data_IF_351134842949
#
_entry.id   IF_351134842949
#
_cell.length_a   1.000
_cell.length_b   1.000
_cell.length_c   1.000
_cell.angle_alpha   90.00
_cell.angle_beta   90.00
_cell.angle_gamma   90.00
#
_symmetry.space_group_name_H-M   'P 1'
#
loop_
_entity.id
_entity.type
_entity.pdbx_description
1 polymer ?
#
# COMPACT_ATOMS: atom_id res chain seq x y z
N UNK A 1 11.57 3.11 15.60
CA UNK A 1 11.83 2.01 15.56
C UNK A 1 10.68 2.61 13.70
N UNK A 2 11.82 2.31 12.53
CA UNK A 2 10.90 2.76 11.68
C UNK A 2 9.64 1.06 11.18
N UNK A 3 8.54 1.18 11.62
CA UNK A 3 7.56 0.47 11.12
C UNK A 3 7.60 0.01 9.60
N UNK A 4 6.69 -0.95 9.67
CA UNK A 4 6.74 -1.48 7.81
C UNK A 4 4.79 -1.87 8.06
N UNK A 5 4.36 -1.91 7.22
CA UNK A 5 2.91 -2.64 6.46
C UNK A 5 2.61 -3.77 7.07
N UNK A 6 1.94 -3.84 7.83
CA UNK A 6 1.51 -5.43 8.43
C UNK A 6 0.63 -6.50 7.32
N UNK A 7 1.07 -5.83 6.31
CA UNK A 7 0.36 -6.58 4.90
C UNK A 7 1.22 -6.20 3.90
N UNK A 8 1.47 -7.29 2.95
CA UNK A 8 1.89 -6.98 1.49
C UNK A 8 0.85 -6.57 0.98
N UNK A 9 0.71 -5.30 -0.19
CA UNK A 9 -0.19 -5.17 -1.04
C UNK A 9 0.16 -4.71 -2.43
N UNK A 10 -0.62 -5.16 -3.52
CA UNK A 10 -0.45 -5.10 -4.49
C UNK A 10 -0.17 -3.44 -4.67
N UNK A 11 0.83 -3.13 -5.63
CA UNK A 11 1.20 -2.02 -5.47
C UNK A 11 2.19 -1.16 -4.19
N UNK A 12 2.07 -1.83 -3.19
CA UNK A 12 2.64 -1.08 -2.08
C UNK A 12 3.95 -0.69 -2.30
N UNK A 13 4.82 0.34 -1.63
CA UNK A 13 5.77 0.82 -1.87
C UNK A 13 7.50 0.98 -1.36
N UNK A 14 6.78 -0.66 -0.59
CA UNK A 14 8.04 -1.11 0.33
C UNK A 14 9.36 -0.85 -0.35
N UNK A 15 9.87 -1.05 -1.31
CA UNK A 15 11.24 -0.45 -1.84
C UNK A 15 11.39 0.90 -2.23
N UNK A 16 10.34 1.53 -2.28
CA UNK A 16 10.56 3.28 -2.73
C UNK A 16 10.53 4.14 -1.39
N UNK A 17 9.80 3.13 -0.79
CA UNK A 17 9.13 4.15 0.60
C UNK A 17 10.70 4.95 1.51
N UNK A 18 12.21 4.57 1.18
CA UNK A 18 13.42 5.24 1.55
C UNK A 18 13.25 6.37 0.99
N UNK A 19 12.76 6.68 -0.29
CA UNK A 19 13.04 7.76 -1.20
C UNK A 19 11.66 8.77 -1.30
N UNK A 20 10.56 8.13 -0.72
CA UNK A 20 9.49 8.73 -0.78
C UNK A 20 9.59 9.79 0.15
N UNK A 21 10.40 9.30 1.70
CA UNK A 21 10.23 9.83 2.93
C UNK A 21 11.65 11.15 2.76
N UNK A 22 12.56 11.38 1.88
CA UNK A 22 13.41 12.36 1.77
C UNK A 22 12.35 13.24 0.98
N UNK A 23 11.02 13.20 0.58
CA UNK A 23 10.40 14.00 -0.06
C UNK A 23 8.45 14.68 0.42
N UNK A 24 8.82 14.04 1.98
CA UNK A 24 7.74 14.41 2.91
C UNK A 24 7.95 15.57 3.86
N UNK A 25 7.20 16.47 3.16
CA UNK A 25 7.52 18.09 3.64
C UNK A 25 7.30 18.49 5.31
N UNK A 26 7.56 19.06 5.73
CA UNK A 26 7.13 19.96 7.21
C UNK A 26 5.58 19.81 6.90
N UNK A 27 4.86 19.12 7.73
CA UNK A 27 3.46 19.19 8.01
C UNK A 27 2.87 19.09 9.53
N UNK A 28 1.74 19.46 9.71
CA UNK A 28 1.02 19.44 11.22
C UNK A 28 0.07 18.30 10.98
N UNK A 29 -0.91 17.95 9.54
CA UNK A 29 -1.78 17.23 9.37
C UNK A 29 -1.31 16.66 8.48
N UNK A 30 -1.73 15.33 8.18
CA UNK A 30 -1.47 14.05 7.73
C UNK A 30 -2.51 13.31 6.44
N UNK A 31 -2.73 13.04 5.45
CA UNK A 31 -4.17 12.27 4.59
C UNK A 31 -2.96 11.53 3.91
N UNK A 32 -3.33 10.06 3.80
CA UNK A 32 -2.90 9.16 3.13
C UNK A 32 -4.58 8.99 2.11
N UNK A 33 -4.87 9.11 1.10
CA UNK A 33 -5.84 9.04 0.32
C UNK A 33 -6.30 7.80 -0.31
N UNK A 34 -5.45 7.31 -0.62
CA UNK A 34 -5.63 5.74 -1.09
C UNK A 34 -4.64 4.77 -0.80
N UNK A 35 -5.12 4.32 0.86
CA UNK A 35 -4.05 4.08 1.51
C UNK A 35 -3.45 2.83 1.46
N UNK A 36 -4.23 1.88 0.70
CA UNK A 36 -3.96 0.40 0.83
C UNK A 36 -3.24 -0.09 2.08
N UNK A 37 -1.74 -0.72 1.48
CA UNK A 37 -1.11 -1.19 2.91
C UNK A 37 -0.54 -0.21 3.86
N UNK A 38 -1.40 1.18 3.59
CA UNK A 38 -0.40 2.42 4.77
C UNK A 38 0.93 2.35 4.70
N UNK A 39 1.85 2.35 3.58
CA UNK A 39 3.50 2.02 3.67
C UNK A 39 3.88 3.61 3.91
N UNK A 40 3.40 4.06 3.82
CA UNK A 40 4.32 6.02 3.82
C UNK A 40 3.80 6.15 5.05
N UNK A 41 2.42 5.74 5.93
CA UNK A 41 1.84 6.34 7.26
C UNK A 41 2.70 5.67 8.53
N UNK A 42 3.38 4.57 8.01
CA UNK A 42 3.61 2.99 8.78
C UNK A 42 5.25 3.76 9.02
N UNK A 43 5.84 4.43 7.74
CA UNK A 43 7.43 4.34 7.56
C UNK A 43 7.57 6.11 7.99
N UNK A 44 6.94 7.04 8.37
CA UNK A 44 6.97 8.44 8.34
C UNK A 44 7.29 8.71 10.11
N UNK A 45 7.29 9.54 10.45
CA UNK A 45 7.53 10.38 12.08
C UNK A 45 6.30 10.75 12.12
N UNK A 46 5.43 9.97 13.24
CA UNK A 46 4.34 10.37 13.35
C UNK A 46 3.70 12.15 14.01
N UNK A 47 2.99 12.86 13.00
CA UNK A 47 1.97 13.78 13.29
C UNK A 47 1.22 13.89 14.64
N UNK A 48 0.62 15.39 14.94
CA UNK A 48 -0.43 15.38 15.99
C UNK A 48 -1.95 15.17 15.31
N UNK A 49 -2.05 14.67 13.74
CA UNK A 49 -3.02 14.19 13.30
C UNK A 49 -3.21 13.57 11.82
N UNK A 50 -3.30 12.84 11.97
CA UNK A 50 -3.36 11.62 10.63
C UNK A 50 -4.33 10.66 10.28
N UNK A 51 -4.81 10.76 9.02
CA UNK A 51 -6.10 10.12 8.27
C UNK A 51 -5.36 9.14 7.47
N UNK A 52 -5.87 7.81 7.58
CA UNK A 52 -5.80 6.89 6.56
C UNK A 52 -7.13 6.32 6.18
N UNK A 53 -7.60 6.79 4.76
CA UNK A 53 -8.41 6.55 3.99
C UNK A 53 -8.34 5.16 2.69
N UNK A 54 -9.21 4.39 2.72
CA UNK A 54 -9.31 3.82 1.43
C UNK A 54 -11.01 3.65 1.25
N UNK A 55 -10.90 3.32 -0.52
CA UNK A 55 -12.21 2.56 -0.60
C UNK A 55 -12.39 1.37 -0.25
N UNK A 56 -11.36 0.23 -0.16
CA UNK A 56 -11.29 -0.86 0.26
C UNK A 56 -12.15 -1.39 1.61
N UNK A 57 -13.30 -1.38 1.89
CA UNK A 57 -13.98 -1.71 2.94
C UNK A 57 -13.27 -3.14 3.70
N UNK A 58 -12.76 -3.67 3.07
CA UNK A 58 -11.90 -4.89 3.59
C UNK A 58 -10.58 -4.15 4.86
N UNK A 59 -9.68 -3.23 3.48
CA UNK A 59 -8.32 -2.56 4.28
C UNK A 59 -9.11 -1.67 5.71
N UNK A 60 -10.21 -0.95 5.36
CA UNK A 60 -10.50 0.07 6.32
C UNK A 60 -10.93 -1.44 7.54
N UNK A 61 -11.73 -2.37 7.14
CA UNK A 61 -11.96 -3.20 8.45
C UNK A 61 -10.88 -3.58 8.89
N UNK A 62 -10.13 -4.30 8.25
CA UNK A 62 -8.78 -4.79 9.21
C UNK A 62 -7.81 -3.72 9.41
N UNK A 63 -7.72 -2.34 9.48
CA UNK A 63 -7.28 -1.58 9.83
C UNK A 63 -7.98 -0.93 11.39
N UNK A 64 -9.31 -0.71 11.52
CA UNK A 64 -10.04 -0.72 12.17
C UNK A 64 -9.78 -1.65 13.19
N UNK A 65 -9.74 -3.14 13.28
CA UNK A 65 -9.84 -4.20 14.16
C UNK A 65 -8.32 -4.21 14.49
N UNK A 66 -7.53 -3.65 14.01
CA UNK A 66 -5.95 -4.05 14.21
C UNK A 66 -5.70 -2.66 15.40
N UNK A 67 -6.70 -2.08 15.41
CA UNK A 67 -6.93 -0.54 15.93
C UNK A 67 -7.86 -0.53 17.63
N UNK A 68 -9.19 -0.96 17.15
CA UNK A 68 -10.02 -0.98 18.14
C UNK A 68 -10.51 -2.32 18.57
N UNK A 69 -10.07 -3.45 18.25
CA UNK A 69 -9.92 -4.56 18.66
C UNK A 69 -8.81 -6.00 18.66
N UNK A 70 -8.08 -4.91 18.93
CA UNK A 70 -6.51 -5.60 18.56
C UNK A 70 -6.25 -6.95 19.34
N UNK A 71 -6.55 -6.96 20.73
CA UNK A 71 -6.41 -8.42 21.49
C UNK A 71 -7.16 -9.26 21.13
N UNK A 72 -8.72 -9.62 20.70
CA UNK A 72 -8.65 -10.24 20.04
C UNK A 72 -8.39 -10.93 19.02
N UNK A 73 -8.01 -9.62 17.85
CA UNK A 73 -7.55 -9.87 16.20
C UNK A 73 -6.31 -10.91 16.44
N UNK A 74 -5.19 -10.59 17.82
CA UNK A 74 -3.47 -10.98 17.75
C UNK A 74 -3.58 -11.95 18.19
N UNK A 75 -4.88 -12.90 19.19
CA UNK A 75 -5.05 -13.75 19.62
C UNK A 75 -5.08 -15.12 18.80
N UNK A 76 -6.05 -14.48 17.56
CA UNK A 76 -6.74 -15.54 16.90
C UNK A 76 -5.55 -15.46 15.78
N UNK A 77 -4.49 -14.49 15.54
CA UNK A 77 -3.78 -14.24 14.48
C UNK A 77 -2.69 -15.36 15.07
N UNK A 78 -2.09 -15.20 16.10
CA UNK A 78 -1.08 -16.28 16.87
C UNK A 78 -1.04 -17.29 16.59
N UNK A 79 -2.56 -18.11 16.64
CA UNK A 79 -2.51 -19.25 16.73
C UNK A 79 -3.08 -19.81 15.12
N UNK A 80 -3.08 -19.24 14.14
CA UNK A 80 -3.37 -19.36 12.78
C UNK A 80 -1.93 -19.66 12.33
N UNK A 81 -2.16 -20.86 11.56
CA UNK A 81 -1.54 -21.60 11.33
C UNK A 81 -0.48 -21.44 9.86
N UNK A 82 0.86 -21.38 9.48
CA UNK A 82 1.19 -21.19 7.95
C UNK A 82 0.48 -22.38 7.36
N UNK A 83 -0.08 -22.66 6.47
CA UNK A 83 -0.79 -23.70 6.34
C UNK A 83 -1.46 -23.42 4.98
N UNK A 84 -1.60 -24.17 3.94
CA UNK A 84 -2.09 -23.98 2.79
C UNK A 84 -3.77 -23.97 2.97
N UNK A 85 -4.14 -25.29 3.65
CA UNK A 85 -5.59 -25.49 3.56
C UNK A 85 -6.62 -24.07 4.78
N UNK A 86 -5.95 -23.95 5.63
CA UNK A 86 -5.62 -22.17 6.49
C UNK A 86 -6.21 -21.30 5.09
N UNK A 87 -5.20 -20.99 4.68
CA UNK A 87 -5.02 -20.08 3.45
C UNK A 87 -6.21 -19.96 2.75
N UNK A 88 -6.54 -21.38 1.89
CA UNK A 88 -7.76 -21.24 1.13
C UNK A 88 -8.90 -21.49 1.87
N UNK A 89 -9.44 -21.64 2.89
CA UNK A 89 -10.39 -21.40 3.77
C UNK A 89 -10.29 -19.85 3.83
N UNK A 90 -9.31 -18.90 4.44
CA UNK A 90 -9.65 -17.90 4.64
C UNK A 90 -9.83 -17.06 3.40
N UNK A 91 -8.93 -17.70 2.49
CA UNK A 91 -9.28 -16.85 1.21
C UNK A 91 -11.02 -17.10 0.52
N UNK A 92 -11.64 -18.23 0.49
CA UNK A 92 -12.80 -18.52 -0.28
C UNK A 92 -13.92 -17.77 1.21
N UNK A 93 -13.60 -17.10 2.16
CA UNK A 93 -14.62 -16.90 3.53
C UNK A 93 -14.76 -16.01 4.16
N UNK A 94 -13.70 -15.06 3.71
CA UNK A 94 -13.54 -13.69 4.57
C UNK A 94 -14.66 -12.88 4.14
N UNK A 95 -15.16 -12.54 2.54
CA UNK A 95 -16.04 -11.53 2.51
C UNK A 95 -17.29 -12.06 2.38
N UNK A 96 -17.82 -13.77 3.36
CA UNK A 96 -19.28 -14.18 3.80
C UNK A 96 -19.00 -13.91 5.11
N UNK A 97 -17.41 -13.74 5.51
CA UNK A 97 -17.66 -13.60 7.32
C UNK A 97 -18.22 -12.17 8.04
N UNK A 98 -19.59 -12.50 8.85
CA UNK A 98 -20.30 -11.36 9.38
C UNK A 98 -19.75 -10.73 10.65
N UNK A 99 -18.92 -11.24 11.28
CA UNK A 99 -17.96 -11.05 12.20
C UNK A 99 -16.88 -10.43 11.77
N UNK A 100 -16.70 -8.91 12.42
CA UNK A 100 -15.62 -7.95 11.99
C UNK A 100 -14.15 -8.54 11.92
N UNK A 101 -13.90 -8.94 13.12
CA UNK A 101 -12.94 -9.66 13.75
C UNK A 101 -12.06 -10.66 12.76
N UNK A 102 -12.99 -11.54 13.01
CA UNK A 102 -12.49 -12.81 12.34
C UNK A 102 -12.72 -12.90 10.84
N UNK A 103 -13.36 -11.58 10.14
CA UNK A 103 -13.42 -11.18 8.87
C UNK A 103 -11.92 -10.62 8.71
N UNK A 104 -11.40 -9.57 9.35
CA UNK A 104 -10.00 -9.32 9.07
C UNK A 104 -8.87 -10.62 9.38
N UNK A 105 -9.17 -11.32 10.09
CA UNK A 105 -8.53 -12.15 10.36
C UNK A 105 -8.03 -12.72 9.04
N UNK A 106 -9.26 -13.58 8.63
CA UNK A 106 -9.33 -14.31 6.84
C UNK A 106 -8.69 -13.38 6.24
N UNK A 107 -9.18 -12.30 6.11
CA UNK A 107 -8.50 -11.34 5.00
C UNK A 107 -6.69 -10.90 5.07
N UNK A 108 -6.26 -10.38 6.45
CA UNK A 108 -4.56 -10.71 7.09
C UNK A 108 -4.10 -11.73 6.21
N UNK A 109 -4.87 -13.35 7.23
CA UNK A 109 -4.15 -14.32 6.25
C UNK A 109 -4.06 -14.76 4.77
N UNK A 110 -5.19 -14.42 4.40
CA UNK A 110 -5.64 -14.48 2.66
C UNK A 110 -4.49 -13.18 2.12
N UNK A 111 -3.76 -12.08 2.62
CA UNK A 111 -2.82 -11.59 1.91
C UNK A 111 -1.41 -12.15 2.10
N UNK A 112 -1.19 -12.12 3.54
CA UNK A 112 -0.04 -12.06 4.15
C UNK A 112 1.02 -13.62 3.85
N UNK A 113 -0.53 -14.79 3.57
CA UNK A 113 -0.19 -16.22 2.95
C UNK A 113 0.11 -16.47 1.63
N UNK A 114 -0.55 -15.23 0.82
CA UNK A 114 -1.33 -15.41 -0.52
C UNK A 114 0.11 -14.65 -1.15
N UNK A 115 0.66 -15.12 -2.82
CA UNK A 115 1.71 -14.91 -3.77
C UNK A 115 1.45 -13.03 -3.68
N UNK A 116 2.22 -12.38 -3.99
CA UNK A 116 2.56 -10.78 -4.43
C UNK A 116 1.11 -10.05 -3.75
N UNK A 117 1.01 -10.60 -2.06
CA UNK A 117 -0.22 -9.63 -1.65
C UNK A 117 -1.37 -9.57 -2.28
N UNK A 118 -1.49 -10.33 -3.05
CA UNK A 118 -3.33 -10.51 -3.59
C UNK A 118 -4.26 -11.59 -2.69
N UNK A 119 -4.96 -11.12 -2.05
CA UNK A 119 -5.66 -12.22 -1.03
C UNK A 119 -6.17 -13.08 -2.34
N UNK A 120 -6.39 -13.26 -3.35
CA UNK A 120 -7.13 -14.13 -4.51
C UNK A 120 -5.78 -15.12 -5.14
N UNK A 121 -4.25 -14.32 -5.26
CA UNK A 121 -3.39 -15.20 -5.93
C UNK A 121 -3.55 -16.45 -5.17
N UNK A 122 -2.15 -17.08 -5.42
CA UNK A 122 -1.83 -18.73 -4.73
C UNK A 122 -1.19 -19.12 -3.90
N UNK A 123 -1.16 -19.80 -2.60
CA UNK A 123 -0.49 -19.92 -1.45
C UNK A 123 1.26 -19.91 -1.73
N UNK A 124 1.86 -18.72 -0.83
CA UNK A 124 2.85 -18.16 -0.93
C UNK A 124 3.87 -19.54 -0.25
N UNK A 125 4.17 -20.38 -1.07
CA UNK A 125 5.39 -21.39 0.01
C UNK A 125 7.15 -21.01 -0.69
N UNK A 126 7.84 -21.22 -0.07
CA UNK A 126 8.98 -21.21 -0.29
C UNK A 126 9.51 -23.08 -0.28
N UNK A 127 10.67 -23.46 -1.01
CA UNK A 127 11.17 -24.81 -1.08
C UNK A 127 12.50 -24.98 -0.43
N UNK A 128 12.94 -23.85 -0.98
CA UNK A 128 14.47 -23.49 -0.68
C UNK A 128 14.96 -22.85 0.43
N UNK A 129 14.33 -21.14 0.22
CA UNK A 129 15.01 -20.47 0.72
C UNK A 129 14.66 -20.42 2.46
N UNK A 130 15.48 -20.19 3.45
CA UNK A 130 15.42 -20.19 4.59
C UNK A 130 15.71 -18.61 5.42
N UNK A 131 15.72 -18.55 6.31
CA UNK A 131 15.67 -17.44 6.80
C UNK A 131 15.55 -17.66 8.48
N UNK A 132 16.51 -17.43 9.40
CA UNK A 132 16.25 -17.51 10.52
C UNK A 132 16.09 -18.85 10.93
N UNK A 133 17.02 -19.97 10.08
CA UNK A 133 16.63 -21.38 10.66
C UNK A 133 14.73 -22.09 9.99
N UNK A 134 13.85 -20.83 9.71
CA UNK A 134 12.72 -21.56 9.17
C UNK A 134 12.71 -21.27 7.45
N UNK A 135 11.63 -21.81 7.48
CA UNK A 135 11.74 -21.05 5.65
C UNK A 135 11.18 -19.77 5.39
N UNK A 136 11.78 -19.23 4.38
CA UNK A 136 11.36 -17.65 4.46
C UNK A 136 9.86 -17.21 4.65
N UNK A 137 8.88 -17.90 4.15
CA UNK A 137 7.25 -17.60 4.53
C UNK A 137 7.11 -17.47 5.16
N UNK A 138 7.60 -18.54 6.82
CA UNK A 138 7.19 -18.77 7.99
C UNK A 138 8.02 -17.91 8.80
N UNK A 139 9.14 -18.05 8.38
CA UNK A 139 9.63 -16.37 9.35
C UNK A 139 9.10 -15.70 8.75
N UNK A 140 8.45 -15.11 7.51
CA UNK A 140 7.75 -13.73 7.34
C UNK A 140 6.55 -13.43 8.21
N UNK A 141 5.84 -14.54 8.29
CA UNK A 141 4.71 -14.56 8.78
C UNK A 141 4.82 -14.47 10.35
N UNK A 142 5.76 -15.09 10.96
CA UNK A 142 6.04 -14.91 12.62
C UNK A 142 6.27 -13.50 12.54
N UNK A 143 7.45 -12.70 12.10
CA UNK A 143 7.96 -11.38 12.35
C UNK A 143 7.12 -10.39 12.09
N UNK A 144 6.05 -10.91 11.58
CA UNK A 144 4.94 -9.91 10.75
C UNK A 144 3.73 -9.67 12.33
N UNK A 145 3.28 -11.08 13.16
CA UNK A 145 2.38 -11.43 14.17
C UNK A 145 3.62 -10.26 15.25
N UNK A 146 4.82 -10.72 15.56
CA UNK A 146 5.72 -9.85 16.62
C UNK A 146 5.74 -8.67 16.50
N UNK A 147 5.44 -8.10 15.14
CA UNK A 147 4.99 -6.19 14.60
C UNK A 147 3.92 -5.68 14.73
N UNK A 148 2.61 -6.52 15.58
CA UNK A 148 1.58 -6.05 15.42
C UNK A 148 1.11 -5.57 15.98
N UNK A 149 1.79 -5.42 17.84
CA UNK A 149 2.19 -4.39 18.56
C UNK A 149 2.44 -3.28 18.44
N UNK A 150 3.14 -2.91 17.76
CA UNK A 150 3.75 -1.44 17.46
C UNK A 150 2.88 -0.59 16.58
N UNK A 151 1.98 -1.86 15.57
CA UNK A 151 1.39 -1.36 14.39
C UNK A 151 -0.20 -0.88 15.01
N UNK A 152 -0.53 -1.41 15.98
CA UNK A 152 -1.82 -1.08 16.51
C UNK A 152 -1.36 0.43 17.93
N UNK A 153 -0.28 0.58 18.40
CA UNK A 153 0.37 1.26 18.64
C UNK A 153 -0.17 2.73 18.26
N UNK A 154 0.99 2.43 17.12
CA UNK A 154 0.99 3.69 15.92
C UNK A 154 -1.01 4.06 15.38
N UNK A 155 -1.83 2.95 15.17
CA UNK A 155 -3.06 3.17 14.55
C UNK A 155 -3.81 4.06 15.58
N UNK A 156 -3.41 4.13 16.59
CA UNK A 156 -4.07 4.91 18.01
C UNK A 156 -3.85 5.89 17.84
N UNK A 157 -3.39 6.50 17.11
CA UNK A 157 -2.84 8.27 16.61
C UNK A 157 -3.57 8.25 15.10
N UNK A 158 -4.52 7.24 14.65
CA UNK A 158 -5.19 7.67 13.33
C UNK A 158 -6.42 7.78 13.11
N UNK A 159 -6.92 8.73 12.53
CA UNK A 159 -8.30 8.47 12.06
C UNK A 159 -8.63 7.32 10.66
N UNK A 160 -9.66 6.55 10.71
CA UNK A 160 -9.32 6.00 9.48
C UNK A 160 -10.93 5.80 8.82
N UNK A 161 -10.27 6.24 7.94
CA UNK A 161 -12.00 6.58 6.64
C UNK A 161 -12.38 5.39 5.97
N UNK A 162 -13.26 5.36 5.12
CA UNK A 162 -13.32 4.88 4.08
C UNK A 162 -14.78 5.51 3.16
N UNK A 163 -13.92 6.65 2.18
CA UNK A 163 -14.68 7.54 1.62
C UNK A 163 -14.00 7.61 -0.11
N UNK A 164 -14.68 8.03 -0.85
CA UNK A 164 -14.59 8.09 -1.79
C UNK A 164 -12.92 9.23 -2.38
N UNK A 165 -12.13 9.10 -3.22
CA UNK A 165 -10.99 10.05 -2.70
C UNK A 165 -11.17 11.50 -2.85
N UNK A 166 -12.09 11.70 -3.90
CA UNK A 166 -12.91 12.97 -3.92
C UNK A 166 -12.96 13.86 -2.23
N UNK A 167 -14.50 13.14 -1.84
CA UNK A 167 -14.86 13.29 -0.91
C UNK A 167 -14.29 13.04 0.50
N UNK A 168 -13.30 12.62 0.42
CA UNK A 168 -11.74 12.31 1.42
C UNK A 168 -11.14 13.97 1.52
N UNK A 169 -10.64 13.83 -0.23
CA UNK A 169 -9.76 15.68 -0.20
C UNK A 169 -10.84 16.67 0.00
N UNK A 170 -11.92 16.30 -0.77
CA UNK A 170 -12.48 17.76 0.02
C UNK A 170 -12.88 18.22 1.14
N UNK A 171 -13.38 17.16 1.75
CA UNK A 171 -13.17 16.84 3.46
C UNK A 171 -12.19 17.57 4.82
N UNK A 172 -11.25 17.07 3.84
CA UNK A 172 -9.56 17.77 4.67
C UNK A 172 -9.07 18.88 3.66
N UNK A 173 -9.57 19.31 2.81
CA UNK A 173 -8.55 20.46 2.11
C UNK A 173 -8.68 21.48 3.14
N UNK A 174 -9.10 22.24 3.86
CA UNK A 174 -8.99 23.39 4.80
C UNK A 174 -8.43 23.39 5.66
N UNK A 175 -7.14 22.27 5.74
CA UNK A 175 -5.81 21.98 6.10
C UNK A 175 -5.13 23.14 5.69
N UNK A 176 -5.08 23.24 4.32
CA UNK A 176 -4.63 24.42 3.88
C UNK A 176 -2.97 23.92 3.58
N UNK A 177 -1.64 24.70 3.89
CA UNK A 177 -0.94 24.59 3.93
C UNK A 177 0.14 23.66 4.49
N UNK A 178 -0.88 23.90 5.94
CA UNK A 178 -0.52 22.98 6.98
C UNK A 178 -0.50 20.84 6.98
N UNK A 179 -1.52 21.26 6.07
CA UNK A 179 -1.80 19.69 5.33
C UNK A 179 -0.88 19.29 4.41
N UNK A 180 -0.68 17.53 4.73
CA UNK A 180 0.08 16.72 3.35
C UNK A 180 -0.79 15.79 3.07
N UNK A 181 -1.22 15.89 1.83
CA UNK A 181 -1.80 14.83 1.29
C UNK A 181 -0.65 13.71 0.60
N UNK A 182 -1.00 12.63 0.97
CA UNK A 182 -0.07 11.56 -0.14
C UNK A 182 -0.89 10.78 -0.93
N UNK A 183 -0.78 10.94 -2.21
CA UNK A 183 -1.92 10.01 -3.02
C UNK A 183 -1.13 9.05 -3.83
N UNK A 184 -1.42 7.72 -3.87
CA UNK A 184 -1.08 6.60 -4.10
C UNK A 184 -2.27 5.55 -5.43
N UNK A 185 -2.72 6.39 -5.77
CA UNK A 185 -4.19 5.90 -6.73
C UNK A 185 -3.78 4.66 -7.35
N UNK A 186 -4.34 3.92 -7.68
CA UNK A 186 -4.62 2.31 -8.82
C UNK A 186 -3.96 3.11 -9.92
N UNK A 187 -2.68 2.87 -10.61
CA UNK A 187 -2.08 3.72 -11.84
C UNK A 187 -2.45 3.39 -13.31
N UNK A 188 -2.44 4.35 -14.46
CA UNK A 188 -3.32 5.00 -15.27
C UNK A 188 -3.36 3.15 -16.26
N UNK A 189 -4.65 2.60 -16.23
CA UNK A 189 -4.35 1.29 -17.41
C UNK A 189 -3.35 1.33 -18.40
N UNK A 190 -3.19 2.08 -18.73
CA UNK A 190 -2.12 2.05 -20.39
C UNK A 190 -0.91 2.16 -19.76
N UNK A 191 -0.48 2.39 -18.82
CA UNK A 191 0.63 2.41 -18.27
C UNK A 191 0.97 0.77 -17.81
N UNK A 192 -0.12 -0.18 -17.56
CA UNK A 192 0.36 -1.11 -16.50
C UNK A 192 0.46 -2.28 -18.17
N UNK A 193 1.14 -3.30 -17.31
CA UNK A 193 0.94 -4.47 -18.03
C UNK A 193 -0.08 -5.55 -17.85
N UNK A 194 -0.83 -5.02 -16.64
CA UNK A 194 -1.95 -5.88 -16.19
C UNK A 194 -3.00 -4.70 -16.34
N UNK A 195 -3.89 -4.54 -17.32
CA UNK A 195 -4.90 -3.12 -16.71
C UNK A 195 -5.85 -3.51 -15.50
N UNK A 196 -6.10 -5.15 -15.19
CA UNK A 196 -7.00 -4.97 -14.01
C UNK A 196 -6.38 -5.62 -12.92
N UNK A 197 -5.10 -5.17 -12.06
CA UNK A 197 -4.69 -5.26 -11.03
C UNK A 197 -5.26 -5.19 -10.07
N UNK A 198 -5.96 -4.07 -9.68
CA UNK A 198 -6.41 -3.50 -8.61
C UNK A 198 -7.80 -3.82 -8.13
N UNK A 199 -8.69 -4.43 -6.76
CA UNK A 199 -9.76 -4.43 -6.70
C UNK A 199 -10.49 -3.85 -7.31
N UNK A 200 -10.18 -2.14 -6.69
CA UNK A 200 -11.27 -1.12 -7.28
C UNK A 200 -10.29 -0.21 -8.73
N UNK A 201 -10.32 -0.50 -9.15
CA UNK A 201 -9.54 0.23 -10.49
C UNK A 201 -10.35 1.33 -10.45
N UNK A 202 -9.17 2.49 -11.09
CA UNK A 202 -9.69 3.56 -11.18
C UNK A 202 -9.29 4.18 -13.25
N UNK A 203 -10.49 4.32 -13.79
CA UNK A 203 -10.11 4.47 -15.30
C UNK A 203 -9.68 5.90 -15.82
N UNK A 204 -9.32 6.00 -17.06
CA UNK A 204 -8.36 7.12 -17.49
C UNK A 204 -9.46 8.93 -16.95
N UNK A 205 -10.77 8.58 -17.25
CA UNK A 205 -11.69 9.71 -16.97
C UNK A 205 -11.62 10.05 -15.26
N UNK A 206 -11.15 8.78 -14.36
CA UNK A 206 -11.26 9.42 -12.95
C UNK A 206 -9.57 9.92 -12.82
N UNK A 207 -9.17 9.88 -13.17
CA UNK A 207 -7.43 10.23 -13.57
C UNK A 207 -7.96 11.85 -14.35
N UNK A 208 -8.34 12.03 -14.96
CA UNK A 208 -8.18 13.06 -15.60
C UNK A 208 -9.03 14.39 -14.56
N UNK A 209 -10.14 13.86 -13.59
CA UNK A 209 -10.78 14.00 -13.03
C UNK A 209 -10.11 14.66 -11.38
N UNK A 210 -9.27 13.47 -10.81
CA UNK A 210 -8.14 14.13 -10.13
C UNK A 210 -7.63 15.24 -10.18
N UNK A 211 -6.91 15.24 -11.59
CA UNK A 211 -5.50 16.09 -12.05
C UNK A 211 -6.67 17.22 -12.34
N UNK A 212 -7.96 17.66 -12.66
CA UNK A 212 -8.46 18.43 -12.60
C UNK A 212 -8.75 19.24 -11.16
N UNK A 213 -8.92 18.50 -10.35
CA UNK A 213 -9.65 18.77 -8.40
C UNK A 213 -7.44 19.08 -8.00
N UNK A 214 -6.84 18.63 -8.17
CA UNK A 214 -5.21 18.69 -8.02
C UNK A 214 -5.15 20.35 -8.31
N UNK A 215 -5.32 20.39 -9.55
CA UNK A 215 -4.99 21.77 -10.55
C UNK A 215 -5.66 23.23 -9.82
N UNK A 216 -7.45 22.74 -9.67
CA UNK A 216 -8.08 23.58 -9.51
C UNK A 216 -8.64 23.97 -8.00
N UNK A 217 -8.44 22.87 -7.04
CA UNK A 217 -9.27 23.16 -6.06
C UNK A 217 -8.35 22.98 -4.93
N UNK A 218 -6.67 22.10 -5.04
CA UNK A 218 -5.75 21.79 -4.18
C UNK A 218 -5.15 23.08 -3.15
N UNK A 219 -5.57 23.00 -1.82
CA UNK A 219 -4.60 23.99 -0.82
C UNK A 219 -3.54 23.49 -0.09
N UNK A 220 -3.69 22.09 -0.53
CA UNK A 220 -2.33 21.42 0.50
C UNK A 220 -0.90 20.72 -0.24
N UNK A 221 -0.33 20.76 0.57
CA UNK A 221 1.10 20.10 -0.20
C UNK A 221 0.15 19.00 -0.50
N UNK A 222 1.24 18.46 -1.58
CA UNK A 222 0.62 17.03 -2.18
C UNK A 222 1.64 16.51 -2.82
N UNK A 223 1.70 15.41 -2.49
CA UNK A 223 2.43 14.50 -3.29
C UNK A 223 2.10 13.32 -4.18
N UNK A 224 2.20 12.94 -5.43
CA UNK A 224 1.26 12.40 -6.08
C UNK A 224 2.20 11.47 -6.46
N UNK A 225 1.87 10.06 -6.35
CA UNK A 225 2.67 8.65 -7.32
C UNK A 225 2.36 8.24 -8.42
N UNK A 226 2.61 7.77 -9.03
CA UNK A 226 2.56 7.14 -10.39
C UNK A 226 3.70 6.84 -11.47
N UNK A 227 3.32 5.76 -12.34
CA UNK A 227 3.82 6.08 -13.82
C UNK A 227 4.37 7.31 -14.80
N UNK A 228 5.04 7.44 -15.17
CA UNK A 228 5.05 8.64 -16.23
C UNK A 228 4.47 8.49 -16.77
N UNK A 229 3.58 9.49 -17.64
CA UNK A 229 2.01 9.43 -18.61
C UNK A 229 1.69 10.79 -18.94
N UNK A 230 1.00 11.42 -19.95
CA UNK A 230 0.43 12.38 -21.09
C UNK A 230 -0.30 13.20 -19.96
N UNK A 231 -1.33 12.56 -19.13
CA UNK A 231 -1.75 13.01 -18.33
C UNK A 231 -1.39 14.02 -16.94
N UNK A 232 -0.26 13.05 -16.54
CA UNK A 232 0.04 14.10 -15.34
C UNK A 232 1.28 15.08 -16.09
N UNK A 233 1.39 15.28 -16.63
CA UNK A 233 2.18 16.35 -17.91
C UNK A 233 1.58 17.29 -17.45
N UNK A 234 0.31 17.59 -17.43
CA UNK A 234 -0.19 18.83 -17.32
C UNK A 234 -0.05 19.56 -15.78
N UNK A 235 0.28 18.62 -14.56
CA UNK A 235 0.56 19.18 -13.38
C UNK A 235 2.43 19.63 -13.39
N UNK A 236 2.75 19.38 -14.47
CA UNK A 236 4.65 19.60 -14.64
C UNK A 236 3.96 21.15 -15.18
N UNK A 237 3.19 21.73 -16.09
CA UNK A 237 2.55 22.54 -17.08
C UNK A 237 2.56 23.49 -16.00
N UNK A 238 1.66 23.21 -14.86
CA UNK A 238 1.04 24.17 -13.78
C UNK A 238 2.31 24.33 -12.99
N UNK A 239 3.72 23.63 -13.01
CA UNK A 239 4.70 24.20 -11.82
C UNK A 239 5.09 23.01 -10.79
N UNK A 240 4.03 22.01 -10.96
CA UNK A 240 4.53 21.05 -10.11
C UNK A 240 5.91 20.01 -10.47
N UNK A 241 6.84 19.35 -9.39
CA UNK A 241 7.90 19.03 -9.72
C UNK A 241 8.00 17.69 -9.87
N UNK A 242 8.11 17.15 -11.35
CA UNK A 242 8.50 15.67 -11.12
C UNK A 242 9.93 14.89 -10.65
N UNK A 243 9.86 14.10 -9.71
CA UNK A 243 11.04 13.19 -9.74
C UNK A 243 10.45 11.28 -10.11
N UNK A 244 11.74 11.17 -10.42
CA UNK A 244 11.30 9.82 -10.84
C UNK A 244 12.37 8.82 -10.24
N UNK A 245 12.24 7.30 -9.98
CA UNK A 245 13.14 6.57 -9.81
C UNK A 245 13.05 5.29 -10.35
N UNK A 246 13.94 5.28 -10.37
CA UNK A 246 14.36 3.51 -11.02
C UNK A 246 14.18 2.61 -10.23
N UNK A 247 13.04 1.50 -10.03
CA UNK A 247 12.44 0.38 -9.12
C UNK A 247 13.14 -0.52 -9.71
N UNK A 248 14.11 -1.94 -9.08
CA UNK A 248 14.57 -2.40 -10.04
C UNK A 248 13.12 -3.48 -9.50
N UNK A 249 13.00 -4.67 -10.73
CA UNK A 249 11.73 -5.47 -10.24
C UNK A 249 12.45 -6.60 -9.45
N UNK A 250 12.86 -6.65 -8.18
CA UNK A 250 12.85 -7.96 -6.94
C UNK A 250 12.22 -9.55 -7.59
N UNK A 251 11.29 -9.18 -8.48
CA UNK A 251 10.39 -10.30 -8.49
C UNK A 251 11.40 -11.58 -9.45
N UNK A 252 11.84 -10.78 -10.55
CA UNK A 252 12.48 -11.59 -11.51
C UNK A 252 14.01 -12.32 -10.88
N UNK A 253 14.85 -11.85 -10.07
CA UNK A 253 15.25 -12.47 -9.48
C UNK A 253 15.27 -13.58 -8.37
N UNK A 254 13.61 -13.64 -8.13
CA UNK A 254 13.50 -14.97 -6.94
C UNK A 254 12.75 -15.51 -7.42
N UNK A 255 12.17 -15.21 -9.21
CA UNK A 255 11.73 -16.78 -10.01
C UNK A 255 13.48 -17.13 -10.90
N UNK A 256 14.40 -16.39 -10.95
CA UNK A 256 15.97 -17.01 -11.38
C UNK A 256 16.30 -18.12 -10.34
N UNK A 257 15.95 -18.13 -9.21
CA UNK A 257 16.56 -18.93 -8.11
C UNK A 257 15.65 -20.21 -7.96
N UNK A 258 14.57 -19.79 -8.30
CA UNK A 258 13.39 -21.25 -8.13
C UNK A 258 13.09 -22.19 -9.00
N UNK A 259 13.28 -21.55 -10.60
CA UNK A 259 13.39 -22.37 -12.00
C UNK A 259 12.13 -22.51 -12.61
N UNK A 260 10.84 -21.26 -11.89
CA UNK A 260 9.37 -21.58 -11.82
C UNK A 260 9.37 -21.15 -13.51
N UNK A 261 9.65 -20.40 -14.13
CA UNK A 261 9.56 -19.89 -14.77
C UNK A 261 10.50 -20.27 -16.55
N UNK A 262 10.91 -21.08 -16.37
CA UNK A 262 12.34 -21.44 -17.33
C UNK A 262 13.58 -21.03 -17.68
N UNK A 263 14.18 -21.63 -18.16
CA UNK A 263 15.91 -20.33 -18.28
C UNK A 263 15.57 -19.58 -19.84
N UNK A 264 14.80 -19.17 -20.41
CA UNK A 264 14.21 -18.17 -21.17
C UNK A 264 13.79 -16.79 -20.40
N UNK A 265 13.00 -16.84 -19.43
CA UNK A 265 12.07 -16.00 -19.02
C UNK A 265 12.74 -14.63 -18.11
N UNK A 266 14.08 -14.58 -18.31
CA UNK A 266 14.80 -13.77 -17.61
C UNK A 266 15.96 -13.05 -18.80
N UNK A 267 15.60 -13.40 -19.93
CA UNK A 267 16.56 -12.34 -20.72
C UNK A 267 15.97 -11.11 -21.11
N UNK A 268 14.77 -10.63 -20.63
CA UNK A 268 14.13 -9.19 -21.24
C UNK A 268 14.79 -8.49 -20.31
N UNK A 269 16.33 -8.01 -20.52
CA UNK A 269 16.60 -6.69 -19.95
C UNK A 269 15.84 -5.33 -19.39
N UNK A 270 14.71 -5.53 -20.18
CA UNK A 270 13.54 -4.52 -19.69
C UNK A 270 12.63 -4.42 -18.76
N UNK A 271 12.76 -5.05 -17.52
CA UNK A 271 11.97 -4.98 -16.50
C UNK A 271 12.07 -3.85 -15.04
N UNK A 272 13.07 -2.92 -15.59
CA UNK A 272 12.74 -1.46 -15.01
C UNK A 272 11.80 -1.12 -15.17
N UNK A 273 11.00 -0.44 -13.98
CA UNK A 273 9.96 0.35 -14.01
C UNK A 273 10.31 1.73 -13.24
N UNK A 274 10.30 2.63 -13.98
CA UNK A 274 10.72 4.08 -13.81
C UNK A 274 8.78 4.44 -12.88
N UNK A 275 9.26 4.54 -11.36
CA UNK A 275 7.95 4.73 -11.09
C UNK A 275 8.48 6.36 -10.08
N UNK A 276 6.99 7.43 -10.70
CA UNK A 276 7.35 9.16 -10.39
C UNK A 276 6.93 9.52 -9.32
N UNK A 277 7.45 10.64 -8.83
CA UNK A 277 6.41 11.40 -8.02
C UNK A 277 6.24 12.82 -8.38
N UNK A 278 4.96 13.81 -8.34
CA UNK A 278 4.38 14.93 -8.00
C UNK A 278 4.35 15.58 -7.07
N UNK A 279 5.07 16.79 -6.84
CA UNK A 279 4.91 17.67 -5.86
C UNK A 279 4.73 18.60 -6.06
N UNK A 280 3.36 19.35 -5.76
CA UNK A 280 3.16 21.08 -5.57
C UNK A 280 4.03 21.65 -4.73
N UNK A 281 4.76 21.20 -4.13
CA UNK A 281 5.46 22.31 -3.32
C UNK A 281 7.01 22.25 -3.69
N UNK A 282 7.71 22.69 -2.77
CA UNK A 282 9.25 22.52 -3.12
C UNK A 282 9.80 22.05 -1.20
N UNK A 283 11.15 21.17 -1.71
CA UNK A 283 11.37 20.92 -0.71
C UNK A 283 12.34 21.91 0.64
N UNK A 284 12.27 22.20 1.92
CA UNK A 284 12.88 23.17 2.42
C UNK A 284 13.84 22.43 3.07
N UNK A 285 15.00 23.09 2.41
CA UNK A 285 16.80 22.20 2.94
C UNK A 285 17.19 23.03 3.44
#
# INVERSE_FOLDING_TARGET
MRLRSPITYYGGKGNLISKLLEYVPLHEYYLEVFGGGASLLFAKESVGAEVYNDIDGELVNLFRVLRDHFDEFHRKVVITPYAREEYLFCRKTYKECEDPVERARRFFTALRQGFSGQAEAGWRHAFKSKKAGLFASVSSWLSTIEMLPYIHMRLMYVQIENLHWRECMEKYNDWEWAGFFYLDPPYLPDTRRKPSAYRFEMTRKDHEELVEWLLTKSKTKIMLSGYDNDLYFELEKAGWKKNCFDVGCHAVGRTRQTGILGENACLEKDQRRIECIWTNYLLDF
#
